data_IF_293404161958
#
_entry.id   IF_293404161958
#
_cell.length_a   1.000
_cell.length_b   1.000
_cell.length_c   1.000
_cell.angle_alpha   90.00
_cell.angle_beta   90.00
_cell.angle_gamma   90.00
#
_symmetry.space_group_name_H-M   'P 1'
#
loop_
_entity.id
_entity.type
_entity.pdbx_description
1 polymer ?
#
# COMPACT_ATOMS: atom_id res chain seq x y z
N UNK A 1 -22.09 -0.12 8.90
CA UNK A 1 -21.99 1.16 9.50
C UNK A 1 -23.71 1.55 9.99
N UNK A 2 -23.84 1.37 11.51
CA UNK A 2 -25.44 1.41 11.59
C UNK A 2 -26.06 3.18 11.63
N UNK A 3 -26.31 3.66 11.02
CA UNK A 3 -26.92 5.31 10.94
C UNK A 3 -28.46 5.27 11.51
N UNK A 4 -28.63 6.26 12.08
CA UNK A 4 -30.29 6.89 12.66
C UNK A 4 -30.32 8.34 11.89
N UNK A 5 -31.60 8.86 12.11
CA UNK A 5 -32.00 10.13 11.71
C UNK A 5 -31.09 11.32 11.72
N UNK A 6 -30.09 11.35 12.33
CA UNK A 6 -28.62 12.19 12.67
C UNK A 6 -27.49 11.77 11.90
N UNK A 7 -27.47 10.86 10.90
CA UNK A 7 -26.37 10.07 10.68
C UNK A 7 -25.91 9.33 11.22
N UNK A 8 -24.46 9.06 11.46
CA UNK A 8 -23.54 7.69 11.89
C UNK A 8 -24.21 7.71 13.45
N UNK A 9 -24.38 6.74 13.88
CA UNK A 9 -25.24 6.24 15.23
C UNK A 9 -23.83 5.40 15.60
N UNK A 10 -22.72 6.45 16.62
CA UNK A 10 -21.66 6.17 17.29
C UNK A 10 -21.72 4.92 18.48
N UNK A 11 -23.19 5.04 19.23
CA UNK A 11 -23.00 4.63 20.35
C UNK A 11 -22.60 3.29 20.78
N UNK A 12 -22.41 2.37 19.34
CA UNK A 12 -21.48 1.01 19.57
C UNK A 12 -19.79 1.56 19.82
N UNK A 13 -19.15 2.40 19.14
CA UNK A 13 -17.90 2.74 18.97
C UNK A 13 -17.35 3.39 20.30
N UNK A 14 -18.27 4.24 21.02
CA UNK A 14 -18.34 4.57 22.21
C UNK A 14 -18.28 3.54 23.33
N UNK A 15 -18.86 2.61 23.50
CA UNK A 15 -18.67 1.17 23.94
C UNK A 15 -17.14 0.52 23.78
N UNK A 16 -16.97 0.82 22.23
CA UNK A 16 -15.48 0.20 22.18
C UNK A 16 -14.14 0.69 22.76
N UNK A 17 -14.63 2.44 22.54
CA UNK A 17 -13.62 3.54 23.18
C UNK A 17 -13.73 3.43 24.84
N UNK A 18 -14.93 3.07 25.38
CA UNK A 18 -14.75 2.87 26.83
C UNK A 18 -14.25 1.62 27.46
N UNK A 19 -14.21 0.62 26.48
CA UNK A 19 -13.72 -0.58 26.93
C UNK A 19 -12.31 -0.55 26.78
N UNK A 20 -12.05 -0.09 25.60
CA UNK A 20 -10.41 0.48 25.18
C UNK A 20 -9.54 1.03 26.25
N UNK A 21 -10.06 2.14 26.68
CA UNK A 21 -9.61 3.43 27.57
C UNK A 21 -9.17 2.52 28.97
N UNK A 22 -10.67 2.04 29.28
CA UNK A 22 -10.28 0.96 30.58
C UNK A 22 -8.91 0.03 30.87
N UNK A 23 -9.14 -0.54 29.68
CA UNK A 23 -7.95 -1.46 29.36
C UNK A 23 -6.92 -1.15 28.72
N UNK A 24 -6.53 0.68 28.72
CA UNK A 24 -5.05 1.19 28.06
C UNK A 24 -4.91 1.02 27.18
N UNK A 25 -5.69 0.69 26.31
CA UNK A 25 -4.99 0.21 24.65
C UNK A 25 -5.00 1.33 24.07
N UNK A 26 -3.40 1.42 23.66
CA UNK A 26 -3.16 2.89 22.55
C UNK A 26 -3.24 2.08 21.22
N UNK A 27 -4.83 2.51 20.36
CA UNK A 27 -5.44 2.82 19.09
C UNK A 27 -5.10 3.64 18.23
N UNK A 28 -5.26 3.44 17.01
CA UNK A 28 -5.35 4.34 16.36
C UNK A 28 -6.97 4.04 15.17
N UNK A 29 -7.41 4.68 14.24
CA UNK A 29 -8.97 4.79 13.41
C UNK A 29 -9.30 4.39 12.72
N UNK A 30 -9.91 3.82 12.46
CA UNK A 30 -10.54 4.55 10.53
C UNK A 30 -11.83 3.88 10.82
N UNK A 31 -12.72 4.86 10.06
CA UNK A 31 -14.56 4.43 10.01
C UNK A 31 -15.03 4.44 8.54
N UNK A 32 -15.33 3.28 8.04
CA UNK A 32 -16.06 2.64 7.39
C UNK A 32 -14.64 1.75 6.47
N UNK A 33 -14.94 1.34 5.08
CA UNK A 33 -14.22 0.62 4.29
C UNK A 33 -14.69 0.33 3.12
N UNK A 34 -14.15 1.18 1.84
CA UNK A 34 -14.72 1.06 0.59
C UNK A 34 -15.68 1.51 0.47
N UNK A 35 -16.36 2.97 1.22
CA UNK A 35 -17.71 3.21 1.40
C UNK A 35 -18.10 3.53 0.10
N UNK A 36 -17.30 4.19 -1.08
CA UNK A 36 -17.60 4.56 -2.84
C UNK A 36 -18.37 3.31 -3.22
N UNK A 37 -18.32 1.95 -2.29
CA UNK A 37 -18.58 0.48 -2.77
C UNK A 37 -20.03 0.17 -1.98
N UNK A 38 -20.36 0.96 -1.32
CA UNK A 38 -21.15 0.57 -0.37
C UNK A 38 -22.86 0.30 -0.85
N UNK A 39 -22.97 1.23 -2.11
CA UNK A 39 -24.64 0.96 -2.76
C UNK A 39 -24.19 -0.36 -3.55
N UNK A 40 -22.81 -1.01 -4.09
CA UNK A 40 -22.66 -2.66 -4.68
C UNK A 40 -22.99 -3.36 -3.60
N UNK A 41 -22.22 -3.38 -2.40
CA UNK A 41 -22.20 -4.87 -1.36
C UNK A 41 -23.50 -4.40 -0.50
N UNK A 42 -24.28 -3.33 0.19
CA UNK A 42 -25.12 -3.66 1.22
C UNK A 42 -26.14 -2.68 0.94
N UNK A 43 -26.47 -2.08 -0.92
CA UNK A 43 -27.63 -1.31 -1.27
C UNK A 43 -28.06 -0.37 -0.47
N UNK A 44 -26.56 0.53 0.12
CA UNK A 44 -27.04 2.00 0.69
C UNK A 44 -25.87 2.64 0.42
N UNK A 45 -26.62 3.57 -0.09
CA UNK A 45 -25.19 4.83 -0.32
C UNK A 45 -25.19 6.01 0.99
N UNK A 46 -23.71 6.54 0.75
CA UNK A 46 -23.31 7.37 1.98
C UNK A 46 -22.54 8.51 0.83
N UNK A 47 -22.61 9.73 0.65
CA UNK A 47 -22.19 10.13 0.05
C UNK A 47 -21.02 10.59 0.63
N UNK A 48 -19.87 10.91 0.02
CA UNK A 48 -18.29 11.79 0.64
C UNK A 48 -18.71 13.09 1.46
N UNK A 49 -19.37 13.57 1.67
CA UNK A 49 -19.48 14.50 2.60
C UNK A 49 -20.45 14.34 3.93
N UNK A 50 -21.57 13.06 3.27
CA UNK A 50 -21.74 12.22 4.71
C UNK A 50 -21.14 11.55 5.75
N UNK A 51 -20.09 11.18 5.19
CA UNK A 51 -18.93 10.44 5.59
C UNK A 51 -17.75 11.20 6.38
N UNK A 52 -17.88 12.61 6.00
CA UNK A 52 -17.13 13.42 5.96
C UNK A 52 -17.45 14.08 7.78
N UNK A 53 -18.77 14.16 7.80
CA UNK A 53 -19.81 15.09 9.05
C UNK A 53 -19.22 13.78 10.02
N UNK A 54 -19.55 12.11 9.05
CA UNK A 54 -19.29 11.32 10.21
C UNK A 54 -17.55 11.06 10.93
N UNK A 55 -17.26 11.50 10.50
CA UNK A 55 -15.35 11.20 10.34
C UNK A 55 -15.02 13.13 11.77
N UNK A 56 -15.74 14.08 11.22
CA UNK A 56 -15.80 14.86 12.25
C UNK A 56 -16.43 14.89 13.57
N UNK A 57 -17.50 13.84 13.61
CA UNK A 57 -17.88 13.48 14.71
C UNK A 57 -17.19 12.84 15.88
N UNK A 58 -16.14 11.68 14.84
CA UNK A 58 -15.70 10.40 15.34
C UNK A 58 -14.07 11.27 16.03
N UNK A 59 -13.81 12.29 15.53
CA UNK A 59 -12.83 12.98 16.00
C UNK A 59 -13.36 13.88 17.43
N UNK A 60 -14.36 14.49 17.79
CA UNK A 60 -14.90 15.27 18.62
C UNK A 60 -15.26 14.47 19.42
N UNK A 61 -15.46 12.87 19.44
CA UNK A 61 -15.90 11.68 20.50
C UNK A 61 -14.25 10.82 20.54
N UNK A 62 -13.26 11.00 19.77
CA UNK A 62 -11.88 10.30 20.45
C UNK A 62 -11.18 11.53 21.11
N UNK A 63 -11.53 12.89 20.95
CA UNK A 63 -11.01 14.32 21.49
C UNK A 63 -11.38 14.05 22.89
N UNK A 64 -13.11 13.59 23.01
CA UNK A 64 -13.42 13.14 24.70
C UNK A 64 -12.54 12.24 25.34
N UNK A 65 -11.83 11.50 24.95
CA UNK A 65 -10.84 10.43 26.13
C UNK A 65 -9.18 10.77 25.64
N UNK A 66 -8.90 11.13 26.98
CA UNK A 66 -7.50 11.35 27.07
C UNK A 66 -6.43 11.05 26.29
N UNK A 67 -6.84 9.21 26.40
CA UNK A 67 -5.94 8.37 25.54
C UNK A 67 -5.60 8.03 24.34
N UNK A 68 -7.03 9.24 23.26
CA UNK A 68 -7.27 8.90 22.13
C UNK A 68 -7.29 10.13 21.27
N UNK A 69 -6.53 11.60 22.54
CA UNK A 69 -6.47 12.94 21.58
C UNK A 69 -5.91 12.94 20.87
N UNK A 70 -4.18 12.36 20.92
CA UNK A 70 -3.28 12.39 19.61
C UNK A 70 -3.61 11.21 18.80
N UNK A 71 -4.66 10.08 18.79
CA UNK A 71 -4.89 8.97 18.08
C UNK A 71 -4.68 9.45 16.12
N UNK A 72 -4.19 8.69 15.53
CA UNK A 72 -4.33 8.63 14.21
C UNK A 72 -5.85 8.41 13.60
N UNK A 73 -6.89 9.19 12.88
CA UNK A 73 -7.94 8.74 12.23
C UNK A 73 -7.34 9.05 10.70
N UNK A 74 -8.01 7.81 10.53
CA UNK A 74 -7.25 7.03 8.59
C UNK A 74 -8.54 7.18 8.35
N UNK A 75 -8.39 7.61 7.11
CA UNK A 75 -9.30 7.66 6.32
C UNK A 75 -9.75 8.78 4.61
N UNK A 76 -10.93 8.10 3.61
CA UNK A 76 -12.08 7.10 3.92
C UNK A 76 -12.10 5.73 3.62
N UNK A 77 -10.57 5.34 3.28
CA UNK A 77 -10.73 4.18 2.55
C UNK A 77 -10.96 3.94 1.18
N UNK A 78 -11.00 4.56 0.69
CA UNK A 78 -11.72 4.72 -1.03
C UNK A 78 -11.34 3.27 -1.77
N UNK A 79 -11.63 2.39 -2.71
CA UNK A 79 -10.97 1.40 -3.83
C UNK A 79 -10.05 2.42 -4.43
N UNK A 80 -9.50 1.76 -5.55
CA UNK A 80 -8.80 2.09 -6.43
C UNK A 80 -9.36 3.34 -7.62
N UNK A 81 -8.99 4.32 -8.31
CA UNK A 81 -9.35 4.95 -8.67
C UNK A 81 -9.36 3.94 -9.99
N UNK A 82 -11.27 3.97 -10.82
CA UNK A 82 -11.12 3.48 -12.32
C UNK A 82 -12.30 4.87 -12.67
N UNK A 83 -12.18 4.27 -14.05
CA UNK A 83 -12.75 5.53 -14.68
C UNK A 83 -14.15 5.24 -15.14
N UNK A 84 -14.99 5.22 -13.94
CA UNK A 84 -16.62 4.95 -14.19
C UNK A 84 -17.38 6.16 -13.34
N UNK A 85 -18.64 6.64 -13.35
CA UNK A 85 -19.63 6.79 -12.92
C UNK A 85 -19.38 7.54 -11.65
N UNK A 86 -19.00 6.44 -10.94
CA UNK A 86 -19.11 6.65 -9.54
C UNK A 86 -17.49 6.30 -8.98
N UNK A 87 -16.70 6.92 -9.49
CA UNK A 87 -15.20 7.39 -9.53
C UNK A 87 -14.65 7.56 -7.80
N UNK A 88 -13.70 6.54 -7.46
CA UNK A 88 -12.94 6.43 -5.72
C UNK A 88 -12.78 8.03 -5.88
N UNK A 89 -12.15 8.86 -6.86
CA UNK A 89 -11.65 10.38 -7.19
C UNK A 89 -12.51 11.26 -6.72
N UNK A 90 -13.98 11.21 -6.67
CA UNK A 90 -15.26 11.97 -7.32
C UNK A 90 -15.14 11.93 -4.93
N UNK A 91 -15.79 10.51 -4.66
CA UNK A 91 -15.62 10.30 -3.52
C UNK A 91 -14.78 11.04 -2.73
N UNK A 92 -13.75 10.53 -2.64
CA UNK A 92 -12.41 10.98 -2.30
C UNK A 92 -12.23 12.62 -2.27
N UNK A 93 -12.73 13.40 -3.14
CA UNK A 93 -12.93 14.85 -3.79
C UNK A 93 -14.04 15.46 -2.78
N UNK A 94 -15.47 15.25 -2.76
CA UNK A 94 -16.26 15.36 -2.26
C UNK A 94 -15.92 15.04 -0.54
N UNK A 95 -15.26 13.72 0.23
CA UNK A 95 -14.94 13.62 1.32
C UNK A 95 -13.93 14.91 1.87
N UNK A 96 -12.61 15.09 1.23
CA UNK A 96 -11.74 16.03 1.57
C UNK A 96 -12.41 17.52 1.25
N UNK A 97 -13.30 17.62 0.82
CA UNK A 97 -13.89 19.35 0.74
C UNK A 97 -14.72 19.26 2.02
N UNK A 98 -14.83 18.16 2.93
CA UNK A 98 -16.02 18.80 4.22
C UNK A 98 -15.36 18.58 5.37
N UNK A 99 -14.26 17.96 5.56
CA UNK A 99 -13.37 17.27 6.76
C UNK A 99 -12.13 17.77 6.69
N UNK A 100 -10.98 18.22 7.62
CA UNK A 100 -10.14 18.57 8.03
C UNK A 100 -9.14 17.24 8.98
N UNK A 101 -9.82 16.71 9.50
CA UNK A 101 -9.93 15.49 10.87
C UNK A 101 -9.46 14.49 10.86
N UNK A 102 -8.55 14.31 9.30
CA UNK A 102 -7.71 12.74 9.59
C UNK A 102 -6.61 13.24 9.68
N UNK A 103 -5.52 12.60 9.96
CA UNK A 103 -4.23 12.61 9.88
C UNK A 103 -3.50 12.47 8.66
N UNK A 104 -4.32 11.27 8.00
CA UNK A 104 -4.18 10.88 6.54
C UNK A 104 -5.29 10.54 5.62
N UNK A 105 -4.90 10.70 4.19
CA UNK A 105 -5.73 10.71 3.21
C UNK A 105 -5.61 8.83 2.96
N UNK A 106 -6.75 7.87 2.86
CA UNK A 106 -5.98 6.61 2.32
C UNK A 106 -7.26 6.14 1.80
N UNK A 107 -6.73 5.03 0.86
CA UNK A 107 -7.14 4.57 -0.29
C UNK A 107 -6.50 3.13 -0.60
N UNK A 108 -7.08 2.28 -0.87
CA UNK A 108 -6.84 0.56 -1.36
C UNK A 108 -6.36 0.32 -2.95
N UNK A 109 -5.53 -0.69 -3.14
CA UNK A 109 -5.11 -0.79 -4.31
C UNK A 109 -4.95 -2.82 -4.46
N UNK A 110 -5.63 -3.18 -5.69
CA UNK A 110 -5.05 -4.25 -6.25
C UNK A 110 -5.13 -4.28 -8.21
N UNK A 111 -4.36 -5.33 -8.15
CA UNK A 111 -3.97 -5.13 -9.39
C UNK A 111 -4.77 -5.67 -10.54
N UNK A 112 -4.99 -7.23 -10.22
CA UNK A 112 -5.90 -8.03 -11.05
C UNK A 112 -6.77 -9.08 -10.18
N UNK A 113 -7.80 -9.36 -10.67
CA UNK A 113 -9.37 -10.02 -10.43
C UNK A 113 -8.57 -11.31 -9.69
N UNK A 114 -8.32 -11.94 -8.48
CA UNK A 114 -8.23 -12.98 -8.23
C UNK A 114 -8.73 -14.53 -9.06
N UNK A 115 -9.86 -14.55 -9.39
CA UNK A 115 -10.69 -15.40 -10.33
C UNK A 115 -10.37 -15.41 -11.72
N UNK A 116 -9.41 -14.44 -12.10
CA UNK A 116 -9.64 -14.29 -13.84
C UNK A 116 -8.35 -13.13 -13.84
N UNK A 117 -6.99 -14.04 -13.51
CA UNK A 117 -6.50 -13.71 -13.70
C UNK A 117 -4.98 -14.85 -14.56
N UNK A 118 -3.60 -14.86 -14.89
CA UNK A 118 -2.94 -15.52 -15.62
C UNK A 118 -1.44 -15.27 -14.98
N UNK A 119 -0.96 -16.18 -14.87
CA UNK A 119 0.96 -15.94 -14.68
C UNK A 119 1.63 -14.95 -14.44
N UNK A 120 1.35 -14.66 -15.87
CA UNK A 120 1.85 -13.53 -17.29
C UNK A 120 1.45 -12.06 -16.66
N UNK A 121 -0.08 -11.96 -16.56
CA UNK A 121 -0.02 -10.88 -15.31
C UNK A 121 0.71 -10.35 -14.22
N UNK A 122 1.23 -11.29 -13.12
CA UNK A 122 1.73 -11.37 -12.32
C UNK A 122 3.38 -10.29 -12.67
N UNK A 123 3.55 -10.58 -13.86
CA UNK A 123 5.25 -9.86 -13.86
C UNK A 123 4.96 -9.17 -15.71
N UNK A 124 3.71 -8.57 -15.63
CA UNK A 124 3.29 -7.85 -16.98
C UNK A 124 3.78 -6.93 -16.41
N UNK A 125 4.79 -5.74 -16.92
CA UNK A 125 5.10 -4.29 -16.99
C UNK A 125 3.67 -3.46 -17.02
N UNK A 126 2.68 -3.26 -18.03
CA UNK A 126 1.74 -2.41 -18.30
C UNK A 126 0.63 -2.94 -16.83
N UNK A 127 0.86 -3.94 -16.37
CA UNK A 127 -0.05 -4.35 -15.12
C UNK A 127 0.71 -3.71 -14.31
N UNK A 128 1.62 -3.84 -13.62
CA UNK A 128 2.21 -3.00 -12.60
C UNK A 128 2.29 -1.70 -12.92
N UNK A 129 2.19 -1.33 -14.20
CA UNK A 129 2.48 0.61 -14.54
C UNK A 129 1.14 1.07 -14.22
N UNK A 130 -0.15 0.16 -13.72
CA UNK A 130 -1.69 0.75 -13.04
C UNK A 130 -1.31 1.49 -11.85
N UNK A 131 -0.45 1.16 -10.85
CA UNK A 131 0.19 1.35 -9.84
C UNK A 131 0.46 3.25 -9.51
N UNK A 132 1.81 3.22 -10.31
CA UNK A 132 2.15 4.90 -10.42
C UNK A 132 0.96 5.56 -11.42
N UNK A 133 0.14 5.61 -11.79
CA UNK A 133 -0.88 6.03 -12.60
C UNK A 133 -1.78 6.19 -11.52
N UNK A 134 -2.71 5.16 -10.98
CA UNK A 134 -3.13 5.44 -9.59
C UNK A 134 -2.52 6.44 -8.58
N UNK A 135 -1.64 6.15 -8.05
CA UNK A 135 -1.29 6.97 -6.76
C UNK A 135 -0.69 8.23 -7.71
N UNK A 136 -0.45 8.82 -8.93
CA UNK A 136 -0.61 10.18 -9.01
C UNK A 136 -2.10 10.82 -9.82
N UNK A 137 -3.25 9.83 -9.71
CA UNK A 137 -4.55 10.26 -9.63
C UNK A 137 -5.07 11.10 -8.06
N UNK A 138 -4.51 9.38 -7.28
CA UNK A 138 -5.21 10.14 -6.02
C UNK A 138 -4.57 11.13 -5.68
N UNK A 139 -3.05 11.41 -5.59
CA UNK A 139 -2.34 12.55 -5.36
C UNK A 139 -2.92 13.91 -5.89
N UNK A 140 -2.97 13.92 -6.88
CA UNK A 140 -3.92 14.92 -7.26
C UNK A 140 -4.98 15.64 -6.69
N UNK A 141 -6.05 14.91 -6.10
CA UNK A 141 -6.67 14.88 -5.48
C UNK A 141 -6.94 15.14 -4.15
N UNK A 142 -6.07 14.91 -3.60
CA UNK A 142 -5.30 15.21 -1.81
C UNK A 142 -4.37 16.52 -1.95
N UNK A 143 -3.70 16.51 -3.04
CA UNK A 143 -2.89 18.15 -3.02
C UNK A 143 -3.90 19.04 -3.71
N UNK A 144 -4.83 19.34 -3.92
CA UNK A 144 -5.66 20.32 -4.24
C UNK A 144 -6.65 20.71 -3.22
N UNK A 145 -6.42 20.19 -1.79
CA UNK A 145 -7.04 20.90 -0.63
C UNK A 145 -5.49 20.43 0.41
N UNK A 146 -4.43 19.49 0.10
CA UNK A 146 -3.58 20.08 1.81
C UNK A 146 -2.21 19.19 1.00
N UNK A 147 -1.43 20.37 0.43
CA UNK A 147 -0.21 19.81 -0.21
C UNK A 147 0.65 18.72 1.37
N UNK A 148 0.50 19.08 2.94
CA UNK A 148 1.17 17.98 4.16
C UNK A 148 0.49 16.76 4.48
N UNK A 149 -0.65 17.01 3.53
CA UNK A 149 -1.68 15.31 4.20
C UNK A 149 -1.32 14.02 3.70
N UNK A 150 -0.70 12.98 4.69
CA UNK A 150 0.03 12.25 4.15
C UNK A 150 -1.02 11.21 3.04
N UNK A 151 -0.64 10.29 2.78
CA UNK A 151 -1.59 9.45 1.96
C UNK A 151 -0.81 7.86 2.07
N UNK A 152 -1.76 7.11 2.39
CA UNK A 152 -1.79 5.93 2.35
C UNK A 152 -2.29 5.01 1.49
N UNK A 153 -1.27 3.90 1.56
CA UNK A 153 -2.15 2.70 0.28
C UNK A 153 -2.85 1.93 1.97
N UNK A 154 -3.94 1.88 2.39
CA UNK A 154 -4.04 1.18 3.83
C UNK A 154 -4.54 -0.78 3.11
N UNK A 155 -4.75 -0.57 2.55
CA UNK A 155 -5.08 -2.21 2.15
C UNK A 155 -4.35 -2.19 0.94
N UNK A 156 -3.71 -3.57 0.74
CA UNK A 156 -3.06 -3.61 -0.46
C UNK A 156 -2.78 -4.55 -0.79
N UNK A 157 -3.07 -5.55 -1.71
CA UNK A 157 -2.02 -6.90 -2.47
C UNK A 157 -2.16 -7.05 -3.53
N UNK A 158 -1.76 -8.55 -4.57
CA UNK A 158 -1.70 -8.76 -5.86
C UNK A 158 -3.19 -8.89 -6.27
N UNK A 159 -3.97 -9.52 -6.23
CA UNK A 159 -5.10 -9.55 -6.39
C UNK A 159 -6.79 -9.57 -5.57
N UNK A 160 -7.49 -8.77 -5.78
CA UNK A 160 -8.27 -8.89 -5.18
C UNK A 160 -9.35 -9.92 -5.18
N UNK A 161 -10.59 -10.63 -4.15
CA UNK A 161 -11.34 -11.88 -3.97
C UNK A 161 -11.07 -12.23 -3.90
N UNK A 162 -9.47 -12.57 -2.43
CA UNK A 162 -8.77 -13.43 -1.16
C UNK A 162 -7.74 -13.71 -2.19
N UNK A 163 -7.18 -13.51 -3.11
CA UNK A 163 -5.79 -13.55 -3.87
C UNK A 163 -6.26 -14.43 -4.76
N UNK A 164 -5.23 -14.92 -5.84
CA UNK A 164 -4.92 -15.48 -6.73
C UNK A 164 -4.68 -16.94 -6.22
N UNK A 165 -5.45 -18.02 -6.44
CA UNK A 165 -5.08 -19.18 -5.87
C UNK A 165 -3.71 -19.84 -6.85
N UNK A 166 -3.03 -20.21 -6.27
CA UNK A 166 -1.36 -21.12 -6.93
C UNK A 166 -0.69 -19.67 -7.58
N UNK A 167 -1.31 -18.43 -7.44
CA UNK A 167 0.17 -17.48 -7.47
C UNK A 167 0.25 -16.51 -6.69
N UNK A 168 -0.68 -15.76 -5.79
CA UNK A 168 -0.73 -15.20 -4.65
C UNK A 168 0.14 -15.28 -3.28
N UNK A 169 0.39 -16.86 -3.51
CA UNK A 169 0.84 -17.38 -1.95
C UNK A 169 2.32 -18.21 -2.63
N UNK A 170 2.80 -17.76 -4.02
CA UNK A 170 4.16 -17.99 -4.59
C UNK A 170 4.90 -16.63 -5.08
N UNK A 171 6.22 -17.25 -5.70
CA UNK A 171 7.73 -16.67 -5.41
C UNK A 171 7.13 -15.62 -6.80
N UNK A 172 5.96 -15.83 -7.43
CA UNK A 172 5.30 -14.76 -8.81
C UNK A 172 5.04 -13.71 -8.06
N UNK A 173 4.13 -13.58 -6.69
CA UNK A 173 3.89 -12.56 -6.40
C UNK A 173 4.73 -11.27 -5.85
N UNK A 174 5.56 -12.10 -5.42
CA UNK A 174 7.22 -10.97 -5.26
C UNK A 174 7.68 -10.28 -6.23
N UNK A 175 7.41 -10.52 -7.35
CA UNK A 175 7.29 -9.20 -8.24
C UNK A 175 6.36 -7.66 -7.57
N UNK A 176 4.99 -8.11 -7.76
CA UNK A 176 4.18 -7.55 -7.61
C UNK A 176 4.37 -6.63 -6.19
N UNK A 177 4.87 -7.37 -5.17
CA UNK A 177 4.59 -6.59 -3.92
C UNK A 177 6.39 -5.92 -3.72
N UNK A 178 7.51 -6.35 -4.34
CA UNK A 178 8.22 -5.72 -4.20
C UNK A 178 7.85 -4.16 -5.36
N UNK A 179 7.66 -4.32 -6.28
CA UNK A 179 7.90 -3.29 -6.53
C UNK A 179 6.50 -2.21 -6.48
N UNK A 180 5.33 -2.80 -5.71
CA UNK A 180 4.18 -2.05 -4.52
C UNK A 180 5.55 -1.03 -3.94
N UNK A 181 6.17 -1.42 -3.05
CA UNK A 181 6.83 -1.12 -2.23
C UNK A 181 7.64 0.27 -2.80
N UNK A 182 8.53 -0.22 -3.43
CA UNK A 182 9.57 0.75 -4.22
C UNK A 182 8.91 2.19 -4.52
N UNK A 183 7.89 1.70 -5.65
CA UNK A 183 6.98 2.53 -6.51
C UNK A 183 6.29 3.52 -5.73
N UNK A 184 5.78 2.47 -4.76
CA UNK A 184 5.06 3.54 -3.40
C UNK A 184 5.93 4.49 -2.76
N UNK A 185 7.03 3.79 -2.49
CA UNK A 185 7.71 4.97 -1.86
C UNK A 185 8.35 6.24 -2.61
N UNK A 186 8.89 5.88 -3.87
CA UNK A 186 9.16 7.16 -4.50
C UNK A 186 8.18 7.55 -5.17
N UNK A 187 6.99 7.30 -5.14
CA UNK A 187 6.03 8.42 -5.52
C UNK A 187 5.54 9.34 -4.15
N UNK A 188 5.43 8.90 -2.50
CA UNK A 188 5.47 9.47 -1.87
C UNK A 188 4.72 8.92 -1.09
N UNK A 189 3.97 7.64 -1.07
CA UNK A 189 3.21 7.28 -0.45
C UNK A 189 3.54 6.94 1.02
N UNK A 190 3.16 7.51 2.20
CA UNK A 190 3.32 7.23 4.15
C UNK A 190 3.59 6.12 3.99
N UNK A 191 2.57 5.08 3.97
CA UNK A 191 2.47 4.16 4.45
C UNK A 191 1.98 3.15 3.31
N UNK A 192 2.37 1.43 3.54
CA UNK A 192 1.97 0.40 2.60
C UNK A 192 1.25 -0.30 3.40
N UNK A 193 -0.14 -0.76 3.62
CA UNK A 193 -0.19 -1.55 4.74
C UNK A 193 -1.05 -2.93 3.64
N UNK A 194 -0.20 -4.19 4.06
CA UNK A 194 -0.14 -5.61 2.91
C UNK A 194 -2.10 -6.26 3.55
N UNK A 195 -2.64 -6.66 2.75
CA UNK A 195 -3.49 -7.64 2.43
C UNK A 195 -2.96 -8.74 2.58
N UNK A 196 -2.70 -9.87 3.53
CA UNK A 196 -2.91 -9.64 4.82
C UNK A 196 -1.83 -10.35 5.51
N UNK A 197 -1.80 -9.99 6.60
CA UNK A 197 -0.61 -10.57 7.49
C UNK A 197 -1.09 -12.21 7.68
N UNK A 198 -2.19 -12.91 7.28
CA UNK A 198 -3.04 -13.89 7.61
C UNK A 198 -4.12 -14.00 6.81
N UNK A 199 -4.52 -15.20 6.23
CA UNK A 199 -5.99 -15.51 5.73
C UNK A 199 -6.07 -15.01 4.60
N UNK A 200 -6.48 -15.76 3.35
CA UNK A 200 -6.66 -15.59 2.47
C UNK A 200 -4.90 -16.28 1.06
N UNK A 201 -5.45 -16.28 0.21
CA UNK A 201 -4.50 -16.65 -1.02
C UNK A 201 -2.94 -15.72 -1.29
N UNK A 202 -3.40 -14.64 -0.36
CA UNK A 202 -2.07 -13.05 -0.62
C UNK A 202 -1.57 -12.99 0.76
N UNK A 203 -1.56 -14.11 1.74
CA UNK A 203 -1.53 -14.23 2.88
C UNK A 203 0.36 -14.06 3.12
N UNK A 204 0.69 -13.14 4.10
CA UNK A 204 2.51 -13.58 4.26
C UNK A 204 2.59 -14.42 5.12
N UNK A 205 1.43 -15.02 6.07
CA UNK A 205 1.97 -15.89 6.71
C UNK A 205 0.86 -17.12 6.26
N UNK A 206 0.73 -18.71 5.81
CA UNK A 206 -0.35 -19.23 4.93
C UNK A 206 -1.19 -19.98 6.39
N UNK A 207 -1.47 -21.06 6.03
CA UNK A 207 -2.61 -21.34 6.91
C UNK A 207 -1.98 -22.14 7.74
N UNK A 208 -0.94 -22.60 7.26
CA UNK A 208 -0.05 -23.69 8.20
C UNK A 208 1.36 -23.16 8.92
N UNK A 209 0.85 -21.73 9.27
CA UNK A 209 1.85 -21.11 10.09
C UNK A 209 3.01 -20.57 9.50
N UNK A 210 3.48 -21.18 8.03
CA UNK A 210 4.82 -21.14 7.38
C UNK A 210 4.64 -19.87 6.25
N UNK A 211 5.71 -19.32 6.45
CA UNK A 211 5.67 -17.61 5.83
C UNK A 211 5.79 -17.77 4.41
N UNK A 212 5.54 -17.35 3.56
CA UNK A 212 5.34 -17.20 1.75
C UNK A 212 6.86 -16.78 1.50
N UNK A 213 6.80 -16.22 -0.07
CA UNK A 213 7.96 -15.66 -0.56
C UNK A 213 7.78 -14.46 -0.33
N UNK A 214 6.38 -13.73 -0.27
CA UNK A 214 6.19 -11.92 0.23
C UNK A 214 6.51 -11.71 1.86
N UNK A 215 6.61 -12.84 2.54
CA UNK A 215 6.67 -12.69 4.32
C UNK A 215 8.32 -12.42 4.05
N UNK A 216 9.38 -13.03 3.24
CA UNK A 216 10.56 -12.85 2.82
C UNK A 216 11.16 -11.90 2.45
N UNK A 217 10.21 -11.04 1.73
CA UNK A 217 10.61 -9.92 0.83
C UNK A 217 10.05 -8.67 1.84
N UNK A 218 9.20 -8.90 2.50
CA UNK A 218 9.01 -8.27 3.81
C UNK A 218 9.91 -7.85 4.63
N UNK A 219 10.41 -8.98 5.31
CA UNK A 219 11.68 -9.16 6.14
C UNK A 219 12.65 -8.60 5.51
N UNK A 220 12.90 -9.12 4.63
CA UNK A 220 14.30 -7.98 3.99
C UNK A 220 14.05 -6.70 3.72
N UNK A 221 13.31 -6.19 3.10
CA UNK A 221 12.54 -4.80 2.86
C UNK A 221 12.34 -3.93 4.52
N UNK A 222 12.60 -4.68 5.43
CA UNK A 222 11.82 -3.89 6.79
C UNK A 222 13.21 -4.17 7.54
N UNK A 223 14.22 -4.90 7.31
CA UNK A 223 15.46 -4.73 7.89
C UNK A 223 16.28 -3.65 7.12
N UNK A 224 16.33 -4.21 5.74
CA UNK A 224 17.47 -3.46 4.68
C UNK A 224 17.17 -2.14 4.47
N UNK A 225 15.81 -1.50 4.27
CA UNK A 225 15.16 -0.53 3.55
C UNK A 225 15.06 0.94 4.52
N UNK A 226 15.82 1.45 4.43
CA UNK A 226 15.73 2.96 5.35
C UNK A 226 14.21 3.74 4.65
N UNK A 227 14.36 5.11 5.24
CA UNK A 227 12.81 5.90 4.92
C UNK A 227 13.93 7.10 4.02
N UNK A 228 14.76 7.08 4.02
CA UNK A 228 15.38 8.03 2.73
C UNK A 228 15.53 7.38 1.64
N UNK A 229 14.06 8.06 1.03
CA UNK A 229 14.27 7.35 -0.84
C UNK A 229 14.96 8.43 -1.37
N UNK A 230 16.09 7.61 -2.65
CA UNK A 230 17.05 7.62 -3.06
C UNK A 230 16.24 7.58 -4.66
N UNK A 231 17.06 8.17 -5.64
CA UNK A 231 16.69 8.08 -7.44
C UNK A 231 17.19 7.41 -8.21
N UNK A 232 17.04 6.74 -8.98
CA UNK A 232 17.65 6.10 -9.71
C UNK A 232 17.35 6.21 -10.80
N UNK A 233 18.65 6.69 -12.01
CA UNK A 233 18.36 6.82 -13.43
C UNK A 233 19.11 5.85 -14.40
N UNK A 234 18.51 5.75 -15.18
CA UNK A 234 19.12 4.59 -16.05
C UNK A 234 19.95 5.52 -17.42
N UNK A 235 20.78 4.94 -17.64
CA UNK A 235 21.48 4.99 -18.81
C UNK A 235 20.73 5.72 -20.23
N UNK A 236 21.02 6.69 -20.42
CA UNK A 236 20.96 7.37 -21.63
C UNK A 236 20.39 6.65 -22.93
N UNK A 237 21.32 5.69 -23.30
CA UNK A 237 21.15 4.88 -24.46
C UNK A 237 20.80 3.27 -23.95
N UNK A 238 19.94 3.38 -22.73
CA UNK A 238 19.30 2.22 -22.84
C UNK A 238 17.78 1.74 -23.42
N UNK A 239 17.79 0.66 -24.59
CA UNK A 239 16.66 -0.02 -25.14
C UNK A 239 15.30 0.84 -23.74
N UNK A 240 14.47 1.11 -24.41
CA UNK A 240 13.31 1.60 -24.07
C UNK A 240 12.29 0.17 -23.29
N UNK A 241 12.26 -0.95 -23.80
CA UNK A 241 11.90 -1.69 -23.57
C UNK A 241 12.30 -2.67 -22.66
N UNK A 242 13.91 -2.92 -22.25
CA UNK A 242 14.82 -3.37 -21.65
C UNK A 242 14.93 -2.02 -19.82
N UNK A 243 14.81 -1.10 -20.30
CA UNK A 243 14.52 -0.12 -19.12
C UNK A 243 12.72 -0.48 -18.77
N UNK A 244 12.07 -0.55 -19.40
CA UNK A 244 10.28 -1.17 -19.02
C UNK A 244 10.52 -2.53 -17.98
N UNK A 245 11.70 -3.83 -18.46
CA UNK A 245 11.60 -4.57 -17.74
C UNK A 245 12.27 -4.82 -16.40
N UNK A 246 13.87 -3.53 -16.62
CA UNK A 246 14.26 -3.78 -15.41
C UNK A 246 13.71 -3.05 -14.39
N UNK A 247 13.46 -3.11 -12.96
CA UNK A 247 12.92 -1.88 -12.09
C UNK A 247 13.35 -2.08 -10.55
N UNK A 248 13.90 -1.03 -11.14
CA UNK A 248 14.99 -0.97 -9.30
C UNK A 248 14.86 0.41 -8.28
N UNK A 249 14.77 0.22 -7.22
CA UNK A 249 14.67 1.37 -6.42
C UNK A 249 15.99 1.59 -5.46
N UNK A 250 15.94 2.86 -4.83
CA UNK A 250 17.50 3.05 -3.64
C UNK A 250 16.88 3.63 -2.95
N UNK A 251 17.11 3.21 -1.28
CA UNK A 251 17.55 4.08 -0.42
C UNK A 251 18.66 4.01 0.57
N UNK A 252 18.94 4.64 1.11
CA UNK A 252 19.62 4.76 2.43
C UNK A 252 19.24 3.57 3.26
N UNK A 253 20.51 2.36 3.57
CA UNK A 253 20.33 1.39 4.31
C UNK A 253 18.99 2.08 5.69
N UNK A 254 18.80 0.81 6.22
CA UNK A 254 17.83 1.19 7.69
C UNK A 254 18.82 1.59 8.70
N UNK A 255 18.63 2.97 9.48
CA UNK A 255 19.12 2.95 10.62
C UNK A 255 19.53 1.92 11.95
N UNK A 256 18.79 0.58 11.75
CA UNK A 256 19.11 -0.34 12.40
C UNK A 256 20.35 -1.01 12.15
N UNK A 257 20.60 -0.57 11.22
CA UNK A 257 22.28 -1.23 10.71
C UNK A 257 23.85 0.18 11.30
N UNK A 258 23.34 0.88 11.92
CA UNK A 258 24.10 1.65 12.61
C UNK A 258 25.14 2.65 11.50
N UNK A 259 24.61 2.54 10.24
CA UNK A 259 25.88 2.43 9.44
C UNK A 259 25.51 4.32 8.19
N UNK A 260 25.86 4.94 8.34
CA UNK A 260 25.96 6.40 7.85
C UNK A 260 26.61 6.26 6.27
N UNK A 261 25.78 6.82 5.12
CA UNK A 261 26.29 6.66 3.63
C UNK A 261 26.00 5.04 3.17
N UNK A 262 25.66 4.50 3.54
CA UNK A 262 25.20 3.41 3.02
C UNK A 262 23.72 3.30 2.06
N UNK A 263 23.94 2.87 0.99
CA UNK A 263 22.59 2.67 0.35
C UNK A 263 22.00 1.12 -0.14
N UNK A 264 20.98 1.06 0.36
CA UNK A 264 20.19 -0.34 -0.57
C UNK A 264 20.03 -0.53 -1.83
N UNK A 265 19.97 -0.98 -2.96
CA UNK A 265 19.49 -0.77 -4.29
C UNK A 265 18.64 -2.35 -4.15
N UNK A 266 17.24 -2.28 -4.62
CA UNK A 266 16.53 -3.51 -4.67
C UNK A 266 15.63 -3.41 -5.73
N UNK A 267 15.35 -4.16 -6.38
CA UNK A 267 14.59 -4.36 -7.73
C UNK A 267 13.98 -5.65 -8.15
N UNK A 268 13.81 -5.44 -9.27
CA UNK A 268 13.40 -7.40 -10.00
C UNK A 268 13.30 -7.14 -11.80
N UNK A 269 14.11 -8.61 -11.97
CA UNK A 269 14.44 -8.56 -13.83
C UNK A 269 13.04 -9.15 -14.33
N UNK A 270 12.25 -8.19 -15.02
CA UNK A 270 11.27 -9.29 -15.65
C UNK A 270 11.06 -9.54 -17.15
N UNK A 271 12.23 -9.43 -17.12
CA UNK A 271 12.80 -10.43 -18.49
C UNK A 271 12.94 -11.77 -18.56
N UNK A 272 13.23 -12.47 -19.84
CA UNK A 272 13.36 -13.88 -19.68
C UNK A 272 14.76 -13.88 -19.84
N UNK A 273 15.82 -13.10 -19.81
CA UNK A 273 17.11 -12.87 -20.07
C UNK A 273 17.78 -12.17 -18.78
N UNK A 274 19.25 -12.81 -17.95
CA UNK A 274 19.82 -12.29 -17.40
C UNK A 274 20.55 -11.34 -17.77
N UNK A 275 20.36 -10.18 -17.18
CA UNK A 275 20.93 -8.83 -17.43
C UNK A 275 21.56 -8.27 -16.67
N UNK A 276 23.04 -7.73 -16.84
CA UNK A 276 24.43 -7.08 -16.68
C UNK A 276 23.64 -6.11 -16.15
N UNK A 277 24.14 -5.61 -14.76
CA UNK A 277 23.62 -4.42 -14.01
C UNK A 277 24.99 -3.56 -13.44
N UNK A 278 25.71 -2.78 -14.11
CA UNK A 278 26.63 -1.97 -13.97
C UNK A 278 26.54 -0.31 -13.11
N UNK A 279 26.63 -0.39 -11.80
CA UNK A 279 26.09 0.76 -10.75
C UNK A 279 27.42 1.54 -11.38
N UNK A 280 26.40 2.88 -11.62
CA UNK A 280 27.25 4.34 -11.64
C UNK A 280 26.95 5.16 -10.43
N UNK A 281 28.10 5.33 -9.53
CA UNK A 281 28.05 6.18 -8.77
C UNK A 281 28.78 7.46 -8.89
N UNK A 282 28.86 8.61 -8.49
CA UNK A 282 29.77 9.78 -8.28
C UNK A 282 30.71 9.72 -7.77
N UNK A 283 30.92 8.38 -6.84
CA UNK A 283 32.17 8.16 -6.21
C UNK A 283 32.08 7.18 -6.00
N UNK A 284 33.71 6.59 -5.67
CA UNK A 284 34.18 5.73 -5.55
C UNK A 284 33.57 4.49 -4.33
N UNK A 285 33.41 3.70 -5.00
CA UNK A 285 32.66 2.44 -3.93
C UNK A 285 34.08 2.05 -3.17
N UNK A 286 34.37 2.28 -1.87
CA UNK A 286 35.58 2.36 -0.87
C UNK A 286 34.78 0.87 0.20
N UNK A 287 33.48 0.45 0.04
CA UNK A 287 33.08 -0.23 0.95
C UNK A 287 32.33 -1.80 -0.07
N UNK A 288 32.31 -2.95 0.36
CA UNK A 288 31.90 -4.10 -0.33
C UNK A 288 30.49 -4.12 -0.53
N UNK A 289 29.93 -4.70 -1.51
CA UNK A 289 28.77 -5.10 -1.48
C UNK A 289 28.40 -6.60 -1.31
N UNK A 290 27.39 -6.58 -0.66
CA UNK A 290 26.86 -7.15 -0.36
C UNK A 290 25.09 -7.67 -1.05
N UNK A 291 25.36 -8.91 -2.17
CA UNK A 291 24.37 -9.34 -2.63
C UNK A 291 23.54 -10.07 -2.17
N UNK A 292 21.75 -10.30 -2.26
CA UNK A 292 20.83 -11.32 -1.68
C UNK A 292 20.26 -11.11 -2.94
N UNK A 293 20.23 -12.58 -3.73
CA UNK A 293 19.60 -13.11 -4.40
C UNK A 293 18.17 -13.62 -4.45
N UNK A 294 16.91 -13.47 -4.43
CA UNK A 294 15.73 -14.33 -4.25
C UNK A 294 15.64 -15.27 -5.92
N UNK A 295 15.69 -16.17 -5.84
CA UNK A 295 15.11 -16.74 -7.22
C UNK A 295 14.21 -17.89 -6.89
N UNK A 296 13.16 -18.46 -7.65
CA UNK A 296 12.20 -19.31 -7.46
C UNK A 296 12.75 -20.95 -7.27
N UNK A 297 12.16 -21.92 -6.30
CA UNK A 297 12.56 -22.71 -5.88
C UNK A 297 12.63 -23.84 -7.80
N UNK A 298 13.51 -24.45 -7.74
CA UNK A 298 13.87 -25.26 -8.73
C UNK A 298 13.23 -24.45 -10.34
N UNK A 299 14.02 -22.92 -10.44
CA UNK A 299 13.32 -22.19 -11.56
C UNK A 299 11.83 -22.27 -11.67
N UNK A 300 10.74 -22.13 -10.52
CA UNK A 300 9.26 -22.27 -10.95
C UNK A 300 9.11 -21.48 -10.22
N UNK A 301 8.57 -20.11 -11.17
CA UNK A 301 8.07 -19.21 -10.25
C UNK A 301 6.61 -19.55 -8.99
N UNK A 302 5.55 -20.40 -9.55
CA UNK A 302 4.70 -20.93 -8.66
C UNK A 302 5.17 -21.77 -7.46
N UNK A 303 6.48 -21.82 -7.69
CA UNK A 303 7.17 -21.95 -5.90
C UNK A 303 6.87 -21.38 -5.06
N UNK A 304 7.04 -21.85 -3.75
CA UNK A 304 6.20 -21.56 -1.97
C UNK A 304 7.93 -21.49 -1.26
#
# INVERSE_FOLDING_TARGET
MLRGDNGWNYSNALTLLQFSERNKYKLDFQLGNEPNSFKHVFNVSISGTELAKDFNVLRKLLNSFKSYKTSLLIGPDVTRPKHLEYSSLNYLKEFLSHTKSISAASWHQYYVNGKNTSLDDFINPKILNYLPHQINEIKKVVRSFSEDLPIWISETSSAYGGGAPGLSDRFVAAFMWLDKLGISAKLGMKVVIRQSLLDGNYALINKKFLPTPDFWISYFYKNLVGNTVLNITYGRNEEKEKVKSLRFYCHCVSPKFRKLGKIVIFGMNLSNKTEKIILILGMKIKYPIYSFLFTPGKNNLTSK
#
